data_IF_668206630019
#
_entry.id   IF_668206630019
#
_cell.length_a   1.000
_cell.length_b   1.000
_cell.length_c   1.000
_cell.angle_alpha   90.00
_cell.angle_beta   90.00
_cell.angle_gamma   90.00
#
_symmetry.space_group_name_H-M   'P 1'
#
loop_
_entity.id
_entity.type
_entity.pdbx_description
1 polymer ?
#
# COMPACT_ATOMS: atom_id res chain seq x y z
N UNK A 1 32.15 7.14 45.68
CA UNK A 1 31.38 7.29 45.00
C UNK A 1 32.07 6.73 43.88
N UNK A 2 31.28 5.74 43.42
CA UNK A 2 32.03 5.37 41.82
C UNK A 2 30.80 5.51 40.93
N UNK A 3 31.55 5.00 39.09
CA UNK A 3 30.51 5.79 37.94
C UNK A 3 29.34 5.26 37.67
N UNK A 4 28.84 3.64 38.53
CA UNK A 4 27.65 3.58 38.71
C UNK A 4 26.49 4.19 38.80
N UNK A 5 26.89 5.09 39.76
CA UNK A 5 25.64 6.21 40.77
C UNK A 5 25.51 6.97 39.29
N UNK A 6 26.35 7.34 38.98
CA UNK A 6 25.96 7.99 37.48
C UNK A 6 25.29 8.35 36.25
N UNK A 7 25.74 6.58 36.07
CA UNK A 7 24.89 5.85 35.27
C UNK A 7 23.20 5.64 35.29
N UNK A 8 23.27 5.49 36.88
CA UNK A 8 21.50 5.47 36.93
C UNK A 8 21.46 6.64 36.81
N UNK A 9 21.72 7.54 37.76
CA UNK A 9 21.07 8.96 37.64
C UNK A 9 21.01 9.36 36.27
N UNK A 10 21.73 9.43 35.02
CA UNK A 10 21.46 9.60 33.53
C UNK A 10 20.21 8.77 33.32
N UNK A 11 20.17 7.56 33.66
CA UNK A 11 18.91 7.21 33.44
C UNK A 11 17.84 6.89 33.91
N UNK A 12 17.44 7.58 35.21
CA UNK A 12 16.75 8.56 35.86
C UNK A 12 15.94 9.71 35.32
N UNK A 13 17.16 10.09 34.89
CA UNK A 13 16.88 11.60 34.05
C UNK A 13 16.38 11.18 33.02
N UNK A 14 16.77 10.43 31.76
CA UNK A 14 16.50 10.57 30.32
C UNK A 14 15.02 9.78 30.68
N UNK A 15 14.75 9.03 31.63
CA UNK A 15 13.78 8.40 31.42
C UNK A 15 12.21 9.40 32.56
N UNK A 16 12.53 10.02 33.28
CA UNK A 16 11.95 11.54 33.89
C UNK A 16 11.40 12.12 32.36
N UNK A 17 12.59 12.65 31.74
CA UNK A 17 12.37 13.08 30.35
C UNK A 17 11.25 12.62 29.16
N UNK A 18 10.85 11.41 29.43
CA UNK A 18 10.27 10.59 28.12
C UNK A 18 9.33 10.25 29.22
N UNK A 19 8.79 10.44 30.49
CA UNK A 19 7.73 9.86 31.09
C UNK A 19 6.68 11.84 31.40
N UNK A 20 7.77 12.51 30.85
CA UNK A 20 7.02 13.92 31.20
C UNK A 20 6.46 14.29 29.61
N UNK A 21 6.68 13.64 28.81
CA UNK A 21 6.02 13.57 27.52
C UNK A 21 4.88 13.39 27.39
N UNK A 22 3.63 14.36 27.69
CA UNK A 22 1.98 14.02 27.70
C UNK A 22 1.94 12.41 26.75
N UNK A 23 1.51 11.77 27.42
CA UNK A 23 0.58 10.81 26.23
C UNK A 23 -0.32 11.42 25.49
N UNK A 24 0.74 11.23 23.74
CA UNK A 24 -0.34 12.23 23.07
C UNK A 24 -0.97 11.55 21.98
N UNK A 25 -2.23 11.79 22.67
CA UNK A 25 -3.68 11.28 22.18
C UNK A 25 -3.71 11.26 20.58
N UNK A 26 -4.74 10.15 20.78
CA UNK A 26 -4.56 9.73 19.28
C UNK A 26 -4.82 10.30 18.18
N UNK A 27 -5.79 11.12 18.06
CA UNK A 27 -6.25 12.63 17.52
C UNK A 27 -5.23 13.67 17.24
N UNK A 28 -4.47 13.54 18.15
CA UNK A 28 -3.36 14.70 17.72
C UNK A 28 -2.11 14.14 17.48
N UNK A 29 -1.79 13.19 17.51
CA UNK A 29 -0.57 12.03 16.44
C UNK A 29 -0.90 11.82 14.79
N UNK A 30 -2.49 12.14 14.76
CA UNK A 30 -2.72 12.23 13.44
C UNK A 30 -2.97 13.42 12.98
N UNK A 31 -3.58 14.06 13.64
CA UNK A 31 -3.19 15.90 13.21
C UNK A 31 -2.05 16.14 12.64
N UNK A 32 -0.55 15.63 13.65
CA UNK A 32 0.75 16.01 13.33
C UNK A 32 1.18 15.20 12.04
N UNK A 33 0.87 14.46 11.63
CA UNK A 33 0.81 13.21 10.72
C UNK A 33 0.40 13.66 9.43
N UNK A 34 -0.47 14.55 9.42
CA UNK A 34 -1.47 15.25 8.21
C UNK A 34 -0.78 16.52 7.41
N UNK A 35 -0.43 16.95 9.04
CA UNK A 35 0.91 18.44 8.50
C UNK A 35 1.86 17.99 8.04
N UNK A 36 2.26 16.86 8.37
CA UNK A 36 3.96 16.65 7.92
C UNK A 36 3.91 16.03 6.18
N UNK A 37 2.55 15.26 6.18
CA UNK A 37 2.17 15.11 4.76
C UNK A 37 1.91 16.00 3.76
N UNK A 38 0.94 17.31 4.46
CA UNK A 38 0.97 18.26 3.97
C UNK A 38 2.26 19.13 3.63
N UNK A 39 2.88 19.65 4.50
CA UNK A 39 4.31 19.91 3.91
C UNK A 39 5.28 19.37 3.17
N UNK A 40 5.25 18.12 2.88
CA UNK A 40 5.72 16.98 2.10
C UNK A 40 5.38 17.23 0.55
N UNK A 41 3.90 17.51 0.58
CA UNK A 41 2.80 17.37 -0.87
C UNK A 41 3.57 19.03 -1.44
N UNK A 42 3.95 19.93 -0.50
CA UNK A 42 3.81 21.26 -0.98
C UNK A 42 5.22 21.31 -1.67
N UNK A 43 6.23 21.06 -0.47
CA UNK A 43 7.63 20.35 -1.25
C UNK A 43 8.18 20.11 -2.67
N UNK A 44 7.46 18.46 -2.01
CA UNK A 44 8.15 17.66 -3.85
C UNK A 44 7.01 18.09 -4.81
N UNK A 45 5.87 18.72 -5.15
CA UNK A 45 4.61 19.13 -5.72
C UNK A 45 4.38 17.73 -6.31
N UNK A 46 3.92 16.68 -5.25
CA UNK A 46 3.65 15.26 -5.94
C UNK A 46 2.21 15.13 -4.79
N UNK A 47 1.53 14.72 -5.43
CA UNK A 47 0.16 14.07 -4.31
C UNK A 47 0.44 12.83 -3.81
N UNK A 48 0.06 12.62 -2.76
CA UNK A 48 0.51 12.13 -1.61
C UNK A 48 -1.07 11.03 -1.66
N UNK A 49 -0.97 9.63 -2.74
CA UNK A 49 -1.99 9.20 -3.31
C UNK A 49 -2.19 7.47 -2.72
N UNK A 50 -3.53 7.26 -1.62
CA UNK A 50 -3.35 5.63 -1.25
C UNK A 50 -3.37 4.65 -2.61
N UNK A 51 -4.35 4.70 -3.92
CA UNK A 51 -3.82 3.97 -5.03
C UNK A 51 -3.78 4.95 -6.22
N UNK A 52 -2.85 4.56 -6.94
CA UNK A 52 -2.69 5.34 -8.65
C UNK A 52 -2.34 4.08 -9.38
N UNK A 53 -3.12 4.63 -10.92
CA UNK A 53 -3.68 3.43 -11.68
C UNK A 53 -1.83 3.89 -12.53
N UNK A 54 -1.25 2.44 -13.06
CA UNK A 54 -0.15 2.59 -13.80
C UNK A 54 0.04 1.27 -14.59
N UNK A 55 -0.19 1.68 -15.81
CA UNK A 55 -0.58 0.44 -16.90
C UNK A 55 -1.58 -0.36 -16.84
N UNK A 56 -2.54 0.05 -16.40
CA UNK A 56 -3.98 -0.85 -16.11
C UNK A 56 -3.80 -1.81 -14.93
N UNK A 57 -3.31 -1.54 -13.58
CA UNK A 57 -2.70 -2.02 -12.51
C UNK A 57 -3.04 -0.68 -11.70
N UNK A 58 -3.68 -1.02 -10.33
CA UNK A 58 -3.51 -0.54 -9.08
C UNK A 58 -2.27 -0.42 -8.42
N UNK A 59 -1.37 0.12 -8.10
CA UNK A 59 -0.37 0.76 -7.08
C UNK A 59 -1.06 0.96 -5.68
N UNK A 60 -1.09 0.26 -5.12
CA UNK A 60 -1.25 0.70 -3.28
C UNK A 60 0.01 0.73 -2.48
N UNK A 61 0.07 1.61 -1.51
CA UNK A 61 1.36 1.53 -0.61
C UNK A 61 1.55 -0.04 -0.43
N UNK A 62 1.12 -1.15 -0.11
CA UNK A 62 1.37 -2.28 0.39
C UNK A 62 1.30 -2.99 -0.95
N UNK A 63 2.71 -3.43 -0.74
CA UNK A 63 2.88 -4.70 -1.93
C UNK A 63 1.82 -5.66 -1.55
N UNK A 64 1.54 -6.07 -1.01
CA UNK A 64 0.78 -7.22 -0.59
C UNK A 64 -0.91 -7.39 -1.49
N UNK A 65 -1.31 -5.76 -1.54
CA UNK A 65 -2.71 -5.95 -1.94
C UNK A 65 -2.41 -6.08 -3.57
N UNK A 66 -1.66 -5.45 -4.08
CA UNK A 66 -0.91 -5.56 -5.56
C UNK A 66 -1.82 -6.83 -5.60
N UNK A 67 -1.27 -7.95 -5.32
CA UNK A 67 -1.49 -9.06 -6.03
C UNK A 67 -2.97 -9.61 -5.89
N UNK A 68 -3.57 -9.37 -4.72
CA UNK A 68 -4.77 -9.90 -4.50
C UNK A 68 -5.80 -8.67 -5.51
N UNK A 69 -5.54 -7.22 -5.92
CA UNK A 69 -6.45 -6.28 -6.52
C UNK A 69 -6.48 -6.43 -7.79
N UNK A 70 -5.80 -7.01 -8.13
CA UNK A 70 -4.98 -6.97 -9.91
C UNK A 70 -5.23 -8.22 -10.19
N UNK A 71 -4.36 -8.98 -10.45
CA UNK A 71 -3.80 -10.21 -10.63
C UNK A 71 -5.02 -11.53 -10.45
N UNK A 72 -6.01 -11.54 -8.92
CA UNK A 72 -6.94 -12.58 -8.92
C UNK A 72 -8.26 -12.06 -9.31
N UNK A 73 -8.42 -11.21 -9.79
CA UNK A 73 -9.78 -10.56 -10.53
C UNK A 73 -9.50 -11.01 -12.17
N UNK A 74 -7.64 -10.86 -12.77
CA UNK A 74 -7.76 -10.63 -14.12
C UNK A 74 -7.80 -12.37 -14.26
N UNK A 75 -7.24 -13.16 -13.63
CA UNK A 75 -7.36 -14.61 -13.69
C UNK A 75 -8.84 -14.92 -13.77
N UNK A 76 -9.76 -14.68 -12.86
CA UNK A 76 -10.52 -14.76 -12.79
C UNK A 76 -11.80 -14.47 -14.17
N UNK A 77 -11.59 -13.35 -14.54
CA UNK A 77 -11.81 -13.08 -15.89
C UNK A 77 -11.32 -13.91 -16.97
N UNK A 78 -10.09 -14.16 -17.13
CA UNK A 78 -9.35 -14.98 -17.90
C UNK A 78 -10.57 -16.75 -18.32
N UNK A 79 -10.73 -17.12 -16.93
CA UNK A 79 -11.25 -18.49 -16.64
C UNK A 79 -12.43 -18.41 -16.89
N UNK A 80 -13.40 -17.10 -16.83
CA UNK A 80 -14.34 -16.98 -17.85
C UNK A 80 -14.50 -16.61 -19.01
N UNK A 81 -13.75 -16.09 -19.55
CA UNK A 81 -13.20 -15.89 -20.94
C UNK A 81 -13.22 -17.03 -21.97
N UNK A 82 -12.31 -17.98 -21.20
CA UNK A 82 -12.11 -19.64 -21.97
C UNK A 82 -13.05 -20.07 -22.07
N UNK A 83 -13.80 -20.52 -20.56
CA UNK A 83 -15.30 -21.01 -20.68
C UNK A 83 -16.17 -20.80 -21.96
N UNK A 84 -16.71 -19.04 -22.17
CA UNK A 84 -17.14 -18.52 -23.26
C UNK A 84 -16.55 -19.16 -24.55
N UNK A 85 -15.52 -19.51 -24.38
CA UNK A 85 -14.67 -19.58 -26.04
C UNK A 85 -14.97 -21.28 -25.75
N UNK A 86 -15.15 -22.01 -24.93
CA UNK A 86 -14.91 -23.37 -25.35
C UNK A 86 -16.69 -23.72 -25.96
N UNK A 87 -17.55 -22.93 -25.49
CA UNK A 87 -18.73 -23.24 -25.71
C UNK A 87 -19.03 -22.45 -27.46
N UNK A 88 -18.48 -21.55 -28.03
CA UNK A 88 -18.25 -20.96 -29.39
C UNK A 88 -18.91 -22.08 -30.41
N UNK A 89 -19.71 -21.67 -31.04
CA UNK A 89 -20.20 -22.54 -32.17
C UNK A 89 -19.47 -22.18 -33.50
N UNK A 90 -18.18 -22.48 -33.50
CA UNK A 90 -17.20 -22.24 -34.62
C UNK A 90 -15.92 -23.43 -34.54
N UNK A 91 -15.44 -23.71 -35.77
CA UNK A 91 -14.32 -24.32 -36.32
C UNK A 91 -13.28 -24.13 -35.21
N UNK A 92 -12.63 -25.00 -34.56
CA UNK A 92 -11.32 -25.06 -33.77
C UNK A 92 -10.45 -23.67 -34.47
N UNK A 93 -10.14 -23.88 -35.68
CA UNK A 93 -9.58 -22.48 -36.36
C UNK A 93 -10.59 -21.11 -36.20
N UNK A 94 -11.87 -21.29 -36.22
CA UNK A 94 -12.40 -19.97 -36.31
C UNK A 94 -12.25 -19.20 -34.33
N UNK A 95 -12.22 -20.97 -33.47
CA UNK A 95 -11.89 -20.26 -32.41
C UNK A 95 -10.50 -19.48 -31.73
N UNK A 96 -9.38 -20.19 -32.20
CA UNK A 96 -8.00 -19.59 -32.23
C UNK A 96 -7.92 -18.60 -33.53
N UNK A 97 -8.78 -17.63 -34.31
CA UNK A 97 -8.68 -16.31 -34.78
C UNK A 97 -9.83 -15.28 -33.73
N UNK A 98 -11.10 -15.82 -33.27
CA UNK A 98 -11.45 -14.88 -32.54
C UNK A 98 -10.94 -15.16 -31.27
N UNK A 99 -10.06 -15.83 -30.69
CA UNK A 99 -8.88 -15.06 -29.52
C UNK A 99 -7.76 -14.23 -29.65
N UNK A 100 -7.39 -14.83 -30.98
CA UNK A 100 -6.38 -13.63 -31.30
C UNK A 100 -6.33 -12.66 -31.78
N UNK A 101 -7.69 -12.02 -32.19
CA UNK A 101 -8.49 -11.07 -32.38
C UNK A 101 -9.08 -10.19 -31.10
N UNK A 102 -9.09 -11.13 -30.09
CA UNK A 102 -9.86 -10.34 -28.92
C UNK A 102 -8.50 -10.39 -27.71
N UNK A 103 -7.17 -10.12 -28.17
CA UNK A 103 -6.29 -9.99 -27.36
C UNK A 103 -5.48 -8.67 -28.21
#
# INVERSE_FOLDING_TARGET
>A
SGPRDLKLSVLWSLRSQNLATPAVDSNQLISLTDKQKNELTKKIDLQVVKKVKWLGVYLTARCRTIKASNYKRLIQQIKLDLENWKTLQLSMRGRTATIEASC
#
